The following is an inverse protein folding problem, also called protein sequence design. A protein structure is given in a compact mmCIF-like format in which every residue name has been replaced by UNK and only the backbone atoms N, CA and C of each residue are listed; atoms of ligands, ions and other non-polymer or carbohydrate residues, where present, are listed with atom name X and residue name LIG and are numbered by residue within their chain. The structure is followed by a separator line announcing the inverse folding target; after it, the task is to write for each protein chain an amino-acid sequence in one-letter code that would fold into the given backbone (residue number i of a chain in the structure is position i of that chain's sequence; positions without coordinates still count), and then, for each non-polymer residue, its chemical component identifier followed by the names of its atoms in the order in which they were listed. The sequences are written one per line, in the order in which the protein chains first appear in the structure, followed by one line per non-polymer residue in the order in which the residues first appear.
data_IF_426961656527
#
_entry.id   IF_426961656527
#
_cell.length_a   1.000
_cell.length_b   1.000
_cell.length_c   1.000
_cell.angle_alpha   90.00
_cell.angle_beta   90.00
_cell.angle_gamma   90.00
#
_symmetry.space_group_name_H-M   'P 1'
#
loop_
_entity.id
_entity.type
_entity.pdbx_description
1 polymer ?
#
# COMPACT_ATOMS: atom_id res chain seq x y z
N UNK A 1 2.79 19.26 4.81
CA UNK A 1 2.79 18.89 3.08
C UNK A 1 2.07 17.24 3.22
N UNK A 2 1.26 16.49 3.17
CA UNK A 2 1.19 14.97 3.97
C UNK A 2 1.76 14.02 2.44
N UNK A 3 2.29 13.11 3.35
CA UNK A 3 3.17 11.95 2.46
C UNK A 3 2.82 10.47 2.38
N UNK A 4 2.50 10.18 1.35
CA UNK A 4 1.91 8.79 1.35
C UNK A 4 2.99 7.64 0.52
N UNK A 5 3.28 6.95 1.81
CA UNK A 5 3.85 5.37 0.76
C UNK A 5 3.08 4.42 0.27
N UNK A 6 3.22 3.82 -1.22
CA UNK A 6 2.67 2.94 -1.27
C UNK A 6 3.72 2.01 -2.20
N UNK A 7 3.07 0.43 -2.13
CA UNK A 7 4.17 -0.55 -2.17
C UNK A 7 3.79 -1.18 -4.24
N UNK A 8 4.75 -1.68 -4.38
CA UNK A 8 4.64 -1.96 -6.02
C UNK A 8 6.05 -3.39 -5.93
N UNK A 9 5.90 -4.00 -6.96
CA UNK A 9 7.21 -5.24 -7.51
C UNK A 9 6.28 -6.12 -6.79
N UNK A 10 5.48 -6.38 -5.94
CA UNK A 10 4.70 -7.41 -5.83
C UNK A 10 3.27 -8.03 -6.46
N UNK A 11 2.93 -8.00 -6.28
CA UNK A 11 1.25 -8.70 -7.18
C UNK A 11 1.36 -7.59 -8.15
N UNK A 12 1.12 -8.07 -9.48
CA UNK A 12 1.45 -6.84 -10.69
C UNK A 12 -0.07 -5.87 -10.43
N UNK A 13 -1.15 -6.49 -10.47
CA UNK A 13 -2.57 -6.26 -10.60
C UNK A 13 -2.91 -4.55 -9.35
N UNK A 14 -2.51 -5.53 -8.13
CA UNK A 14 -2.16 -4.58 -6.92
C UNK A 14 -0.97 -3.38 -6.98
N UNK A 15 0.46 -3.56 -7.94
CA UNK A 15 1.24 -2.54 -7.81
C UNK A 15 0.29 -1.60 -9.05
N UNK A 16 -0.41 -2.10 -10.18
CA UNK A 16 -1.44 -1.25 -11.00
C UNK A 16 -1.42 -0.22 -10.40
N UNK A 17 -2.62 -1.03 -9.15
CA UNK A 17 -3.75 0.27 -8.65
C UNK A 17 -2.67 0.83 -7.10
N UNK A 18 -2.01 0.73 -6.96
CA UNK A 18 -0.82 1.62 -6.50
C UNK A 18 -0.62 2.72 -7.18
N UNK A 19 0.09 2.70 -8.11
CA UNK A 19 0.38 3.71 -9.24
C UNK A 19 -0.70 4.54 -9.55
N UNK A 20 -1.50 3.82 -10.06
CA UNK A 20 -2.92 4.94 -10.40
C UNK A 20 -3.14 5.95 -9.11
N UNK A 21 -3.65 4.95 -8.38
CA UNK A 21 -3.61 6.13 -6.66
C UNK A 21 -2.55 7.29 -6.34
N UNK A 22 -1.22 6.55 -6.78
CA UNK A 22 -0.17 7.32 -6.15
C UNK A 22 -0.36 8.62 -7.33
N UNK A 23 -0.46 8.28 -9.11
CA UNK A 23 -0.50 9.68 -9.61
C UNK A 23 -1.96 10.61 -9.31
N UNK A 24 -2.79 10.34 -9.19
CA UNK A 24 -3.81 11.13 -8.86
C UNK A 24 -3.55 11.76 -7.21
N UNK A 25 -3.00 11.14 -6.60
CA UNK A 25 -2.87 11.86 -5.19
C UNK A 25 -0.94 13.08 -5.73
N UNK A 26 -0.37 12.31 -6.50
CA UNK A 26 0.16 13.41 -6.93
C UNK A 26 -0.04 14.86 -7.78
N UNK A 27 -0.97 14.39 -8.29
CA UNK A 27 -1.75 15.83 -8.96
C UNK A 27 -2.15 16.55 -7.96
N UNK A 28 -3.26 16.04 -6.91
CA UNK A 28 -3.68 16.77 -5.71
C UNK A 28 -2.32 17.19 -4.86
N UNK A 29 -1.21 17.27 -4.83
CA UNK A 29 -0.10 17.50 -4.02
C UNK A 29 0.63 17.19 -3.07
N UNK A 30 0.12 16.21 -2.84
CA UNK A 30 0.89 15.13 -2.23
C UNK A 30 2.13 14.57 -2.32
N UNK A 31 3.07 14.32 -1.39
CA UNK A 31 4.28 13.50 -1.67
C UNK A 31 4.14 11.94 -1.55
N UNK A 32 4.29 11.65 -3.07
CA UNK A 32 4.47 10.18 -2.90
C UNK A 32 5.92 9.33 -3.28
N UNK A 33 6.06 8.26 -2.37
CA UNK A 33 6.81 7.36 -2.44
C UNK A 33 6.55 5.76 -3.02
N UNK A 34 7.43 5.67 -3.74
CA UNK A 34 7.00 4.02 -4.22
C UNK A 34 8.03 2.75 -3.35
N UNK A 35 7.61 2.28 -2.17
CA UNK A 35 8.67 1.00 -1.84
C UNK A 35 7.96 -0.07 -3.33
N UNK A 36 9.73 -0.36 -3.64
CA UNK A 36 9.74 -1.25 -4.43
C UNK A 36 10.09 -2.77 -3.58
N UNK A 37 9.00 -4.01 -3.87
CA UNK A 37 9.49 -5.20 -3.32
C UNK A 37 10.24 -6.21 -3.72
N UNK A 38 10.57 -5.92 -5.02
CA UNK A 38 11.38 -6.60 -5.64
C UNK A 38 13.35 -5.64 -5.28
N UNK A 39 13.09 -4.90 -5.04
CA UNK A 39 14.32 -4.38 -4.42
C UNK A 39 14.38 -3.11 -2.97
N UNK A 40 13.63 -4.16 -2.18
CA UNK A 40 13.59 -4.17 -0.59
C UNK A 40 14.77 -3.30 0.20
N UNK A 41 15.82 -3.63 -0.20
CA UNK A 41 16.75 -3.09 0.60
C UNK A 41 16.93 -1.57 0.24
N UNK A 42 17.07 -1.05 -1.26
CA UNK A 42 17.14 0.22 -1.45
C UNK A 42 16.41 0.78 -1.02
N UNK A 43 15.03 0.27 -1.32
CA UNK A 43 13.68 0.97 -1.09
C UNK A 43 13.44 1.44 0.58
N UNK A 44 14.22 0.66 1.21
CA UNK A 44 14.29 0.67 2.98
C UNK A 44 15.05 2.32 3.16
N UNK A 45 16.39 1.95 2.54
CA UNK A 45 17.18 2.88 2.60
C UNK A 45 16.68 4.64 1.99
N UNK A 46 15.71 4.50 1.01
CA UNK A 46 15.09 5.67 0.49
C UNK A 46 13.90 6.14 1.47
N UNK A 47 12.94 5.06 1.32
CA UNK A 47 12.15 5.17 2.76
C UNK A 47 12.31 5.95 4.05
N UNK A 48 13.56 5.67 4.73
CA UNK A 48 13.59 6.40 6.04
C UNK A 48 14.29 7.72 5.64
N UNK A 49 14.31 8.20 4.84
CA UNK A 49 14.61 9.53 4.57
C UNK A 49 13.24 9.74 3.52
N UNK A 50 12.23 9.18 3.37
CA UNK A 50 10.81 9.72 2.77
C UNK A 50 10.10 9.89 4.15
N UNK A 51 10.14 9.23 5.31
CA UNK A 51 9.46 9.22 6.44
C UNK A 51 9.39 10.66 7.15
N UNK A 52 8.38 10.62 7.76
CA UNK A 52 8.15 12.14 8.56
C UNK A 52 7.13 11.52 9.75
N UNK A 53 7.32 11.49 11.28
CA UNK A 53 6.20 11.48 12.02
C UNK A 53 4.77 12.36 11.94
N UNK A 54 4.16 11.97 11.87
CA UNK A 54 2.71 12.78 11.39
C UNK A 54 2.31 13.35 10.45
N UNK A 55 3.16 13.46 9.55
CA UNK A 55 3.14 13.23 7.74
C UNK A 55 2.92 12.30 6.70
N UNK A 56 3.23 11.15 7.26
CA UNK A 56 3.39 10.02 6.09
C UNK A 56 2.57 9.07 6.68
N UNK A 57 1.58 8.72 5.69
CA UNK A 57 0.62 6.99 5.79
C UNK A 57 1.50 6.27 5.07
N UNK A 58 0.94 5.12 5.43
CA UNK A 58 1.21 4.01 3.84
C UNK A 58 -0.27 3.63 3.80
N UNK A 59 -0.42 3.24 2.61
CA UNK A 59 -1.39 2.95 1.77
C UNK A 59 -1.24 1.51 1.39
N UNK A 60 -1.56 0.67 1.31
CA UNK A 60 -1.13 -0.77 0.75
C UNK A 60 -2.74 -1.60 0.72
N UNK A 61 -2.33 -2.80 -0.55
CA UNK A 61 -3.35 -3.82 -0.91
C UNK A 61 -2.87 -5.04 -0.26
N UNK A 62 -3.79 -5.79 0.23
CA UNK A 62 -3.78 -7.43 0.67
C UNK A 62 -2.52 -7.63 1.55
N UNK A 63 -2.04 -6.64 2.55
CA UNK A 63 -0.64 -6.80 3.57
C UNK A 63 0.32 -6.52 3.15
N UNK A 64 0.35 -6.28 1.55
CA UNK A 64 2.01 -6.06 1.03
C UNK A 64 2.73 -5.23 2.06
N UNK A 65 3.93 -5.14 2.24
CA UNK A 65 4.55 -4.33 3.04
C UNK A 65 4.51 -4.60 5.12
N UNK A 66 3.44 -5.51 4.97
CA UNK A 66 2.65 -5.83 5.99
C UNK A 66 3.21 -7.40 6.40
N UNK A 67 3.80 -7.95 5.99
CA UNK A 67 4.16 -9.25 6.31
C UNK A 67 5.47 -9.89 6.44
N UNK A 68 5.85 -9.23 7.24
CA UNK A 68 7.40 -9.11 7.49
C UNK A 68 8.28 -8.77 6.24
N UNK A 69 8.50 -8.52 5.54
CA UNK A 69 9.07 -8.19 4.31
C UNK A 69 10.50 -7.41 5.16
N UNK A 70 12.11 -7.71 4.69
CA UNK A 70 12.91 -7.73 5.16
C UNK A 70 13.23 -6.25 5.24
N UNK A 71 13.05 -5.58 3.78
CA UNK A 71 12.86 -4.15 3.89
C UNK A 71 12.04 -2.91 5.36
N UNK A 72 11.02 -3.73 5.67
CA UNK A 72 9.87 -2.93 6.58
C UNK A 72 10.12 -3.79 7.84
N UNK A 73 10.41 -4.87 8.07
CA UNK A 73 10.35 -5.49 9.34
C UNK A 73 11.85 -5.75 9.73
N UNK A 74 12.05 -6.32 11.09
CA UNK A 74 13.19 -6.47 11.80
C UNK A 74 12.74 -7.39 13.03
N UNK A 75 13.36 -8.49 12.97
CA UNK A 75 12.86 -9.64 14.07
C UNK A 75 13.39 -8.83 15.37
N UNK A 76 12.78 -9.52 16.44
CA UNK A 76 13.56 -8.59 17.60
C UNK A 76 12.71 -7.01 18.17
N UNK A 77 12.43 -6.59 16.95
CA UNK A 77 12.39 -4.77 16.72
C UNK A 77 11.30 -4.51 16.59
N UNK A 78 10.27 -4.61 15.33
CA UNK A 78 9.15 -4.59 14.74
C UNK A 78 8.74 -4.23 13.56
N UNK A 79 8.27 -3.08 13.15
CA UNK A 79 7.60 -2.89 11.48
C UNK A 79 8.65 -1.42 11.96
N UNK A 80 9.06 -0.83 10.80
CA UNK A 80 9.27 0.48 10.63
C UNK A 80 7.69 1.86 10.60
N UNK A 81 6.53 0.95 10.38
CA UNK A 81 5.83 1.78 10.56
C UNK A 81 5.36 2.19 12.11
N UNK A 82 5.58 1.34 13.32
CA UNK A 82 5.90 1.78 14.64
C UNK A 82 6.60 2.36 15.01
N UNK A 83 8.01 1.93 14.18
CA UNK A 83 9.07 3.03 14.72
C UNK A 83 8.79 4.47 15.02
N UNK A 84 8.37 4.46 13.45
CA UNK A 84 7.66 6.17 12.83
C UNK A 84 6.29 6.54 13.08
N UNK A 85 5.73 5.75 13.97
CA UNK A 85 4.15 5.59 14.21
C UNK A 85 2.99 6.16 12.95
N UNK A 86 3.41 5.58 11.93
CA UNK A 86 3.14 5.98 10.59
C UNK A 86 1.39 4.70 10.76
N UNK A 87 0.65 5.27 10.34
CA UNK A 87 -0.75 4.72 9.84
C UNK A 87 -0.52 4.25 8.55
N UNK A 88 -0.79 2.78 9.14
CA UNK A 88 -0.94 1.75 8.06
C UNK A 88 -2.67 1.22 7.36
N UNK A 89 -2.95 1.77 6.24
CA UNK A 89 -4.43 1.41 5.66
C UNK A 89 -3.97 0.47 4.54
N UNK A 90 -4.67 -0.32 4.76
CA UNK A 90 -4.46 -1.84 4.23
C UNK A 90 -6.03 -2.29 3.46
N UNK A 91 -6.05 -2.16 2.49
CA UNK A 91 -7.19 -2.33 1.03
C UNK A 91 -7.16 -3.54 0.93
N UNK A 92 -8.11 -4.43 1.31
CA UNK A 92 -8.21 -5.70 1.19
C UNK A 92 -9.13 -5.95 0.42
N UNK A 93 -8.77 -6.65 -1.04
CA UNK A 93 -9.64 -6.65 -2.36
C UNK A 93 -10.13 -7.96 -2.22
N UNK A 94 -9.74 -9.13 -1.30
CA UNK A 94 -10.15 -10.52 -1.35
C UNK A 94 -10.87 -10.71 -0.20
N UNK A 95 -11.69 -11.67 0.10
CA UNK A 95 -12.28 -11.94 1.05
C UNK A 95 -11.93 -12.20 2.68
N UNK A 96 -12.03 -11.83 3.16
CA UNK A 96 -11.57 -11.31 5.12
C UNK A 96 -10.78 -12.84 5.44
N UNK A 97 -11.65 -13.83 5.16
CA UNK A 97 -11.58 -15.66 5.39
C UNK A 97 -10.13 -15.74 5.05
N UNK A 98 -9.44 -15.35 3.92
CA UNK A 98 -7.81 -15.49 3.34
C UNK A 98 -6.62 -15.08 4.32
N UNK A 99 -7.27 -14.06 5.11
CA UNK A 99 -5.98 -13.56 5.78
C UNK A 99 -6.19 -13.43 7.04
N UNK A 100 -7.09 -14.54 7.78
CA UNK A 100 -6.77 -14.88 9.68
C UNK A 100 -5.49 -14.96 9.77
N UNK A 101 -4.63 -15.54 9.41
CA UNK A 101 -3.21 -15.70 9.89
C UNK A 101 -2.41 -14.57 10.04
N UNK A 102 -2.78 -13.47 8.74
CA UNK A 102 -1.69 -12.02 8.85
C UNK A 102 -2.36 -11.60 10.04
N UNK A 103 -3.28 -11.60 10.43
CA UNK A 103 -4.19 -10.51 11.48
C UNK A 103 -3.37 -10.53 13.06
N UNK A 104 -2.49 -11.62 13.09
CA UNK A 104 -2.44 -11.88 14.23
C UNK A 104 -0.69 -11.09 14.72
N UNK A 105 -0.40 -10.31 13.97
CA UNK A 105 0.89 -9.78 14.12
C UNK A 105 1.15 -8.08 12.96
N UNK A 106 0.22 -7.51 13.14
CA UNK A 106 0.31 -6.25 12.46
C UNK A 106 0.84 -4.61 12.85
N UNK A 107 1.26 -4.04 12.47
CA UNK A 107 1.35 -2.89 12.66
C UNK A 107 0.64 -2.16 13.71
N UNK A 108 0.72 -1.01 14.88
CA UNK A 108 -0.07 -0.52 16.19
C UNK A 108 -1.32 0.41 15.23
N UNK A 109 -0.87 0.72 14.54
CA UNK A 109 -1.84 1.78 14.02
C UNK A 109 -2.24 1.42 12.43
N UNK A 110 -2.47 0.00 12.30
CA UNK A 110 -3.44 -1.08 11.30
C UNK A 110 -4.78 -0.41 11.49
N UNK A 111 -5.23 0.18 10.25
CA UNK A 111 -6.58 0.67 9.69
C UNK A 111 -6.86 -0.79 8.60
N UNK A 112 -7.85 -1.16 8.50
CA UNK A 112 -8.27 -2.42 7.80
C UNK A 112 -9.50 -1.70 7.25
N UNK A 113 -9.44 -1.67 5.59
CA UNK A 113 -10.64 -1.58 4.70
C UNK A 113 -10.83 -2.48 3.74
N UNK A 114 -12.30 -2.68 3.66
CA UNK A 114 -12.90 -3.85 2.85
C UNK A 114 -13.39 -2.67 1.63
N UNK A 115 -13.27 -3.43 0.43
CA UNK A 115 -13.69 -3.03 -0.74
C UNK A 115 -15.12 -3.38 -1.14
N UNK A 116 -15.65 -4.41 -0.14
CA UNK A 116 -17.22 -4.88 -0.30
C UNK A 116 -17.95 -5.14 1.08
N UNK A 117 -19.48 -4.21 1.13
CA UNK A 117 -19.90 -4.30 2.30
C UNK A 117 -20.26 -5.63 3.20
N UNK A 118 -20.00 -6.83 2.23
CA UNK A 118 -20.38 -8.13 3.08
C UNK A 118 -18.69 -8.66 3.47
N UNK A 119 -17.77 -8.30 2.80
CA UNK A 119 -16.17 -8.53 3.79
C UNK A 119 -15.93 -7.58 4.68
N UNK A 120 -16.44 -6.32 4.73
CA UNK A 120 -16.59 -5.46 6.16
C UNK A 120 -17.28 -5.96 7.05
N UNK A 121 -18.73 -6.34 6.54
CA UNK A 121 -19.39 -7.16 7.24
C UNK A 121 -18.96 -8.78 8.20
N UNK A 122 -18.46 -9.60 7.45
CA UNK A 122 -17.70 -10.22 7.53
C UNK A 122 -16.45 -10.21 8.68
N UNK A 123 -15.83 -8.91 8.53
CA UNK A 123 -14.47 -8.71 9.52
C UNK A 123 -15.04 -8.20 10.29
N UNK A 124 -15.97 -7.64 10.84
CA UNK A 124 -16.68 -6.71 11.76
C UNK A 124 -17.42 -7.59 12.36
N UNK A 125 -17.67 -8.77 12.34
CA UNK A 125 -18.01 -9.81 12.89
C UNK A 125 -17.01 -11.23 13.26
N UNK A 126 -16.61 -11.59 12.79
CA UNK A 126 -15.30 -12.18 12.88
C UNK A 126 -14.07 -11.27 13.66
N UNK A 127 -13.45 -10.50 13.69
CA UNK A 127 -12.48 -9.97 14.14
C UNK A 127 -13.21 -8.22 14.77
N UNK A 128 -14.14 -8.33 15.69
CA UNK A 128 -14.62 -6.82 16.75
C UNK A 128 -13.24 -6.66 17.18
N UNK A 129 -12.26 -7.01 17.63
CA UNK A 129 -11.03 -6.11 18.28
C UNK A 129 -10.43 -5.08 17.33
N UNK A 130 -10.54 -5.42 15.82
CA UNK A 130 -10.03 -4.51 14.89
C UNK A 130 -10.99 -3.26 14.86
N UNK A 131 -10.75 -2.19 15.75
CA UNK A 131 -12.22 -1.52 15.77
C UNK A 131 -11.79 0.10 14.15
N UNK A 132 -10.24 0.01 13.73
CA UNK A 132 -10.52 1.06 12.72
C UNK A 132 -10.56 0.05 11.36
N UNK A 133 -11.71 -0.11 11.22
CA UNK A 133 -12.37 -0.47 9.74
C UNK A 133 -13.06 0.45 9.15
N UNK A 134 -13.41 0.36 7.41
CA UNK A 134 -13.73 1.08 6.70
C UNK A 134 -14.65 -0.03 5.61
N UNK A 135 -15.34 0.46 4.83
CA UNK A 135 -15.50 0.46 3.46
C UNK A 135 -15.17 1.49 2.21
N UNK A 136 -14.61 1.08 1.76
CA UNK A 136 -13.83 1.95 0.27
C UNK A 136 -14.60 0.96 -0.73
N UNK A 137 -15.73 1.61 -1.66
CA UNK A 137 -16.30 0.52 -3.00
C UNK A 137 -14.83 0.75 -3.88
N UNK A 138 -14.84 0.01 -4.82
CA UNK A 138 -14.17 -0.34 -5.91
C UNK A 138 -14.06 0.93 -6.52
N UNK A 139 -13.29 1.71 -7.39
CA UNK A 139 -13.38 2.78 -8.43
C UNK A 139 -12.54 2.18 -9.64
N UNK A 140 -12.86 2.56 -10.79
CA UNK A 140 -12.32 1.98 -11.93
C UNK A 140 -11.67 3.68 -12.55
N UNK A 141 -10.83 3.10 -13.95
CA UNK A 141 -9.88 3.56 -14.13
C UNK A 141 -11.14 4.64 -15.55
N UNK A 142 -10.28 5.62 -15.53
CA UNK A 142 -11.36 6.77 -16.95
C UNK A 142 -10.78 5.88 -17.97
N UNK A 143 -12.37 5.86 -18.94
CA UNK A 143 -12.23 5.10 -19.98
C UNK A 143 -10.93 5.79 -21.45
N UNK A 144 -10.42 7.05 -21.07
CA UNK A 144 -9.95 7.59 -21.96
C UNK A 144 -8.55 7.23 -21.65
N UNK A 145 -8.17 6.66 -20.41
CA UNK A 145 -7.14 6.12 -20.19
C UNK A 145 -6.55 4.81 -20.76
N UNK A 146 -7.49 3.75 -20.70
CA UNK A 146 -7.62 2.86 -21.30
C UNK A 146 -7.66 2.90 -22.87
N UNK A 147 -7.94 4.10 -23.39
CA UNK A 147 -8.39 3.66 -25.36
C UNK A 147 -6.88 4.46 -25.62
N UNK A 148 -6.17 4.80 -25.07
CA UNK A 148 -4.69 4.99 -25.37
C UNK A 148 -3.78 4.12 -25.71
N UNK A 149 -3.13 3.82 -27.25
CA UNK A 149 -2.85 2.88 -27.88
C UNK A 149 -1.70 2.54 -27.02
N UNK A 150 -1.31 1.72 -25.85
CA UNK A 150 0.00 1.16 -25.64
C UNK A 150 0.91 1.09 -26.46
N UNK A 151 1.89 2.79 -26.93
CA UNK A 151 2.82 2.40 -27.23
C UNK A 151 3.79 2.11 -25.78
N UNK A 152 4.57 0.89 -26.33
CA UNK A 152 5.41 0.19 -25.60
C UNK A 152 6.25 0.67 -25.41
N UNK A 153 6.99 2.25 -25.35
CA UNK A 153 7.82 3.02 -25.03
C UNK A 153 7.11 3.85 -23.23
N UNK A 154 6.07 3.88 -23.09
CA UNK A 154 5.33 4.06 -21.51
C UNK A 154 5.74 2.84 -20.52
N UNK A 155 5.38 1.69 -21.30
CA UNK A 155 5.89 0.71 -19.88
C UNK A 155 7.43 0.46 -19.80
N UNK A 156 8.13 0.84 -20.90
CA UNK A 156 9.55 1.02 -20.82
C UNK A 156 9.99 1.99 -20.27
N UNK A 157 9.48 3.10 -20.14
CA UNK A 157 9.66 4.46 -19.80
C UNK A 157 9.46 4.66 -18.14
N UNK A 158 8.94 3.79 -17.55
CA UNK A 158 8.37 3.42 -16.46
C UNK A 158 8.94 2.48 -15.76
N UNK A 159 9.43 1.67 -16.30
CA UNK A 159 10.20 0.27 -15.81
C UNK A 159 11.79 0.99 -15.35
N UNK A 160 11.76 1.70 -16.59
CA UNK A 160 13.28 2.19 -16.54
C UNK A 160 13.61 3.71 -15.58
N UNK A 161 12.38 4.67 -15.46
CA UNK A 161 12.66 5.22 -14.32
C UNK A 161 12.55 4.85 -12.78
N UNK A 162 12.25 3.58 -12.80
CA UNK A 162 12.25 3.06 -11.40
C UNK A 162 13.56 2.61 -11.22
N UNK A 163 14.19 1.99 -12.25
CA UNK A 163 15.50 1.79 -11.81
C UNK A 163 16.77 2.59 -12.14
N UNK A 164 16.45 4.22 -13.11
CA UNK A 164 17.49 5.05 -13.04
C UNK A 164 17.46 6.28 -11.91
N UNK A 165 16.71 6.26 -10.24
CA UNK A 165 16.85 7.37 -9.62
C UNK A 165 16.56 6.01 -8.16
#
# INVERSE_FOLDING_TARGET
MKRIVLLVGGVETLAYFSIQMGNEWKRMGYKVFYFDLEDEMNSAKKLRRFIKPGETVLVTFNFEGLEKEAGVYREGIGYVWDEYAVPCYNIAVDHPYYYHERLADLPEKYYHISIDRLHEAYFKQFYPEFTHRGFLPLAGSRLEELCKPNTGKEVENNRLNIRQK
#
